data_IF_518991009487
#
_entry.id   IF_518991009487
#
_cell.length_a   1.000
_cell.length_b   1.000
_cell.length_c   1.000
_cell.angle_alpha   90.00
_cell.angle_beta   90.00
_cell.angle_gamma   90.00
#
_symmetry.space_group_name_H-M   'P 1'
#
loop_
_entity.id
_entity.type
_entity.pdbx_description
1 polymer ?
#
# COMPACT_ATOMS: atom_id res chain seq x y z
N UNK A 1 -3.32 7.58 -13.55
CA UNK A 1 -3.64 6.55 -12.90
C UNK A 1 -4.93 6.71 -11.95
N UNK A 2 -4.44 7.35 -11.09
CA UNK A 2 -4.95 7.37 -9.58
C UNK A 2 -6.52 8.45 -9.91
N UNK A 3 -5.83 9.62 -10.12
CA UNK A 3 -7.00 11.00 -11.21
C UNK A 3 -8.11 9.97 -11.90
N UNK A 4 -7.75 9.16 -13.23
CA UNK A 4 -8.58 8.64 -14.02
C UNK A 4 -9.98 7.77 -12.80
N UNK A 5 -9.05 6.92 -12.09
CA UNK A 5 -9.81 6.14 -10.89
C UNK A 5 -10.61 7.23 -10.15
N UNK A 6 -10.27 7.72 -9.78
CA UNK A 6 -11.06 9.13 -8.63
C UNK A 6 -12.06 9.79 -9.57
N UNK A 7 -12.22 9.92 -10.87
CA UNK A 7 -13.22 10.65 -11.50
C UNK A 7 -13.85 10.24 -13.01
N UNK A 8 -13.21 9.09 -13.15
CA UNK A 8 -14.07 8.49 -14.38
C UNK A 8 -13.85 6.82 -14.45
N UNK A 9 -14.12 6.57 -13.02
CA UNK A 9 -14.08 4.81 -12.71
C UNK A 9 -15.07 4.90 -12.21
N UNK A 10 -15.59 3.40 -12.13
CA UNK A 10 -16.58 2.49 -10.97
C UNK A 10 -16.19 2.62 -9.94
N UNK A 11 -14.99 2.89 -9.60
CA UNK A 11 -14.31 2.25 -8.19
C UNK A 11 -15.26 2.03 -7.04
N UNK A 12 -16.13 2.77 -6.59
CA UNK A 12 -16.24 2.82 -5.25
C UNK A 12 -17.88 1.71 -5.52
N UNK A 13 -17.93 1.57 -6.62
CA UNK A 13 -19.57 0.27 -7.10
C UNK A 13 -18.73 -0.87 -6.62
N UNK A 14 -17.47 -0.99 -7.55
CA UNK A 14 -16.53 -2.24 -7.95
C UNK A 14 -16.28 -2.67 -6.67
N UNK A 15 -16.06 -1.37 -5.68
CA UNK A 15 -15.67 -2.31 -4.13
C UNK A 15 -16.60 -2.66 -3.50
N UNK A 16 -17.71 -2.30 -3.66
CA UNK A 16 -19.12 -2.36 -3.25
C UNK A 16 -19.77 -4.02 -3.23
N UNK A 17 -19.44 -4.30 -4.37
CA UNK A 17 -19.61 -5.91 -5.20
C UNK A 17 -18.46 -6.32 -5.90
N UNK A 18 -17.82 -6.16 -5.50
CA UNK A 18 -16.59 -6.82 -6.61
C UNK A 18 -17.16 -7.99 -7.52
N UNK A 19 -17.42 -8.80 -6.96
CA UNK A 19 -17.94 -10.34 -7.92
C UNK A 19 -18.68 -10.20 -9.19
N UNK A 20 -19.56 -9.06 -9.15
CA UNK A 20 -20.69 -8.75 -9.99
C UNK A 20 -20.59 -7.85 -10.74
N UNK A 21 -19.68 -6.44 -10.25
CA UNK A 21 -19.43 -5.31 -10.77
C UNK A 21 -17.96 -5.93 -11.52
N UNK A 22 -17.70 -5.15 -12.81
CA UNK A 22 -16.64 -5.61 -13.51
C UNK A 22 -15.76 -4.21 -13.33
N UNK A 23 -14.22 -3.92 -13.13
CA UNK A 23 -13.68 -2.59 -12.94
C UNK A 23 -13.63 -1.58 -14.05
N UNK A 24 -14.03 -0.60 -14.43
CA UNK A 24 -13.87 0.06 -15.68
C UNK A 24 -13.12 1.57 -14.63
N UNK A 25 -12.37 2.25 -15.37
CA UNK A 25 -11.48 3.40 -14.98
C UNK A 25 -11.25 4.18 -16.46
N UNK A 26 -11.82 4.23 -17.34
CA UNK A 26 -11.86 4.71 -18.86
C UNK A 26 -12.99 5.05 -19.11
N UNK A 27 -14.29 6.05 -18.80
CA UNK A 27 -14.76 6.82 -19.62
C UNK A 27 -14.82 6.91 -21.69
N UNK A 28 -14.34 5.78 -22.04
CA UNK A 28 -14.14 5.65 -23.79
C UNK A 28 -15.27 6.63 -23.94
N UNK A 29 -14.66 7.38 -25.41
CA UNK A 29 -15.60 7.78 -26.46
C UNK A 29 -16.30 6.78 -27.02
N UNK A 30 -17.24 6.56 -27.70
CA UNK A 30 -18.30 5.21 -27.86
C UNK A 30 -17.25 4.38 -28.96
N UNK A 31 -16.03 4.39 -29.05
CA UNK A 31 -15.99 3.54 -30.61
C UNK A 31 -15.49 2.64 -30.09
N UNK A 32 -14.40 1.80 -28.96
CA UNK A 32 -13.71 0.26 -28.36
C UNK A 32 -13.58 0.43 -26.71
N UNK A 33 -14.47 -0.92 -26.77
CA UNK A 33 -13.58 -1.24 -24.94
C UNK A 33 -12.89 -1.73 -24.80
N UNK A 34 -12.11 -1.15 -23.74
CA UNK A 34 -10.78 -1.42 -23.19
C UNK A 34 -10.91 -0.92 -21.74
N UNK A 35 -11.15 -2.11 -21.07
CA UNK A 35 -11.53 -1.64 -19.45
C UNK A 35 -10.45 -2.87 -18.68
N UNK A 36 -9.69 -3.05 -17.69
CA UNK A 36 -9.11 -3.45 -17.14
C UNK A 36 -8.07 -3.17 -16.39
N UNK A 37 -7.67 -3.04 -14.85
CA UNK A 37 -6.04 -3.41 -14.68
C UNK A 37 -6.18 -3.13 -12.96
N UNK A 38 -6.75 -1.35 -12.39
CA UNK A 38 -6.40 -1.03 -11.56
C UNK A 38 -7.20 -1.49 -10.11
N UNK A 39 -8.26 -1.62 -9.95
CA UNK A 39 -8.82 -2.28 -9.13
C UNK A 39 -8.69 -2.52 -7.92
N UNK A 40 -8.11 -3.90 -7.73
CA UNK A 40 -7.73 -4.54 -7.41
C UNK A 40 -5.99 -4.10 -6.17
N UNK A 41 -5.50 -3.57 -6.63
CA UNK A 41 -4.24 -2.73 -6.31
C UNK A 41 -4.72 -2.05 -5.66
N UNK A 42 -5.36 -0.60 -5.43
CA UNK A 42 -5.86 0.20 -4.51
C UNK A 42 -7.00 -0.41 -3.37
N UNK A 43 -7.77 -1.54 -3.75
CA UNK A 43 -8.46 -2.54 -2.82
C UNK A 43 -7.30 -3.08 -1.73
N UNK A 44 -6.10 -3.68 -2.51
CA UNK A 44 -5.24 -4.23 -1.49
C UNK A 44 -4.21 -2.91 -0.63
N UNK A 45 -4.35 -1.84 -1.27
CA UNK A 45 -3.59 -0.92 -0.62
C UNK A 45 -4.42 -0.12 0.37
N UNK A 46 -6.02 -0.33 0.65
CA UNK A 46 -6.55 0.03 1.87
C UNK A 46 -7.68 1.42 1.75
N UNK A 47 -7.54 1.95 0.57
CA UNK A 47 -8.21 3.03 -0.31
C UNK A 47 -9.68 2.24 -0.59
N UNK A 48 -10.89 3.10 0.35
CA UNK A 48 -12.00 3.00 0.03
C UNK A 48 -12.99 4.27 -0.32
N UNK A 49 -12.44 5.12 -0.70
CA UNK A 49 -13.36 6.16 -1.50
C UNK A 49 -11.98 7.17 -2.38
N UNK A 50 -12.83 7.61 -3.68
CA UNK A 50 -12.45 8.30 -4.93
C UNK A 50 -11.65 9.22 -4.15
N UNK A 51 -11.75 9.76 -3.03
CA UNK A 51 -11.56 10.96 -2.34
C UNK A 51 -9.65 10.94 -2.69
N UNK A 52 -9.21 9.67 -1.73
CA UNK A 52 -8.73 8.88 -1.26
C UNK A 52 -7.25 9.01 -2.84
N UNK A 53 -7.85 8.34 -3.62
CA UNK A 53 -7.33 8.19 -4.84
C UNK A 53 -7.15 9.65 -5.65
N UNK A 54 -7.92 10.93 -5.45
CA UNK A 54 -7.92 12.28 -6.07
C UNK A 54 -6.74 13.10 -5.30
N UNK A 55 -6.65 12.33 -4.12
CA UNK A 55 -5.55 12.98 -3.11
C UNK A 55 -4.19 12.61 -3.23
N UNK A 56 -4.33 11.37 -3.35
CA UNK A 56 -3.05 10.36 -4.41
C UNK A 56 -2.26 10.65 -5.55
N UNK A 57 -3.37 11.69 -6.10
CA UNK A 57 -3.22 11.66 -7.73
C UNK A 57 -2.75 12.99 -7.58
N UNK A 58 -2.73 13.85 -6.69
CA UNK A 58 -2.26 15.60 -6.39
C UNK A 58 -0.66 15.37 -5.59
N UNK A 59 -0.84 14.26 -4.51
CA UNK A 59 0.56 14.07 -4.30
C UNK A 59 1.58 13.96 -5.49
N UNK A 60 0.87 12.78 -5.99
CA UNK A 60 1.83 12.09 -6.94
C UNK A 60 2.78 13.36 -8.19
N UNK A 61 1.49 14.02 -8.47
CA UNK A 61 1.70 14.96 -9.66
C UNK A 61 3.09 16.15 -8.46
N UNK A 62 2.50 16.65 -7.36
CA UNK A 62 3.16 17.63 -6.60
C UNK A 62 4.76 16.66 -6.58
N UNK A 63 5.27 15.40 -6.23
CA UNK A 63 6.59 14.87 -6.53
C UNK A 63 7.27 14.57 -7.38
N UNK A 64 6.17 14.75 -8.69
CA UNK A 64 6.60 15.01 -9.83
C UNK A 64 7.38 15.67 -10.58
N UNK A 65 6.56 16.89 -9.94
CA UNK A 65 7.11 18.37 -9.92
C UNK A 65 8.38 18.48 -9.32
N UNK A 66 8.78 18.12 -8.23
CA UNK A 66 9.72 17.92 -7.14
C UNK A 66 11.03 17.42 -8.20
N UNK A 67 10.69 15.62 -8.59
CA UNK A 67 11.47 15.13 -9.10
C UNK A 67 12.34 15.94 -10.59
N UNK A 68 11.69 16.49 -11.25
CA UNK A 68 11.80 17.35 -12.36
C UNK A 68 12.33 18.82 -11.77
N UNK A 69 12.26 19.52 -10.85
CA UNK A 69 12.93 20.53 -10.16
C UNK A 69 14.43 19.87 -9.71
N UNK A 70 14.71 18.75 -8.65
CA UNK A 70 15.72 17.99 -8.58
C UNK A 70 16.96 18.00 -9.40
N UNK A 71 16.60 17.20 -10.53
CA UNK A 71 16.70 17.53 -12.09
C UNK A 71 17.81 18.48 -12.47
N UNK A 72 16.60 19.62 -12.48
CA UNK A 72 17.03 20.85 -13.01
C UNK A 72 18.48 21.44 -11.94
N UNK A 73 18.08 21.34 -10.71
CA UNK A 73 18.96 21.51 -9.78
C UNK A 73 20.12 20.94 -9.59
N UNK A 74 20.29 19.75 -9.37
CA UNK A 74 21.98 18.80 -9.53
C UNK A 74 22.15 18.82 -11.14
N UNK A 75 21.54 19.73 -11.83
CA UNK A 75 22.34 19.78 -13.30
C UNK A 75 22.91 21.27 -13.47
N UNK A 76 22.14 22.28 -12.89
CA UNK A 76 22.51 23.55 -13.08
C UNK A 76 22.73 24.64 -11.75
N UNK A 77 22.88 23.87 -10.79
CA UNK A 77 23.04 24.71 -9.23
C UNK A 77 23.89 23.78 -8.80
N UNK A 78 23.69 22.80 -8.29
CA UNK A 78 24.54 21.78 -7.66
C UNK A 78 25.16 20.56 -8.57
N UNK A 79 25.78 20.52 -9.53
CA UNK A 79 26.13 19.99 -10.54
C UNK A 79 27.27 19.01 -9.44
N UNK A 80 27.17 17.20 -9.57
CA UNK A 80 27.93 16.28 -8.65
C UNK A 80 29.16 16.58 -9.18
N UNK A 81 30.47 15.68 -8.78
CA UNK A 81 31.36 15.79 -9.30
C UNK A 81 31.68 14.25 -9.52
N UNK A 82 32.66 14.03 -10.77
CA UNK A 82 32.75 12.47 -11.07
C UNK A 82 33.24 11.31 -10.30
N UNK A 83 34.07 11.74 -8.60
CA UNK A 83 33.74 10.94 -7.86
C UNK A 83 33.43 10.38 -6.85
N UNK A 84 31.38 11.35 -7.04
CA UNK A 84 30.28 11.22 -6.21
C UNK A 84 29.63 9.74 -6.96
N UNK A 85 29.81 10.03 -8.28
CA UNK A 85 29.22 8.72 -9.28
C UNK A 85 29.73 8.07 -9.33
N UNK A 86 31.08 7.56 -9.20
CA UNK A 86 31.78 6.27 -9.13
C UNK A 86 32.14 5.81 -7.79
N UNK A 87 31.59 6.01 -6.33
CA UNK A 87 31.20 6.01 -5.41
C UNK A 87 30.52 4.54 -5.27
N UNK A 88 30.71 3.58 -5.80
CA UNK A 88 30.07 2.21 -5.35
C UNK A 88 29.59 1.62 -4.34
N UNK A 89 30.62 2.07 -3.34
CA UNK A 89 30.22 1.40 -2.08
C UNK A 89 29.46 2.27 -1.50
N UNK A 90 29.51 3.55 -1.75
CA UNK A 90 28.25 4.28 -1.23
C UNK A 90 26.89 4.14 -1.84
N UNK A 91 26.79 4.20 -2.97
CA UNK A 91 25.90 4.32 -3.70
C UNK A 91 25.38 2.66 -3.89
N UNK A 92 26.35 1.57 -3.16
CA UNK A 92 25.52 0.05 -3.05
C UNK A 92 24.11 -0.10 -1.71
N UNK A 93 25.20 1.02 -0.90
CA UNK A 93 25.10 0.81 0.88
C UNK A 93 23.32 1.44 0.44
N UNK A 94 23.63 2.72 0.23
CA UNK A 94 22.35 3.74 0.23
C UNK A 94 21.56 2.84 -0.88
N UNK A 95 21.90 2.20 -1.71
CA UNK A 95 20.61 1.65 -2.37
C UNK A 95 19.84 -0.09 -1.86
N UNK A 96 20.82 -0.30 -1.30
CA UNK A 96 20.40 -2.17 -0.97
C UNK A 96 19.58 -1.68 0.50
N UNK A 97 20.26 -0.58 2.06
CA UNK A 97 20.07 -0.80 3.00
C UNK A 97 18.63 0.54 2.34
N UNK A 98 19.51 1.43 2.27
CA UNK A 98 18.39 2.63 2.08
C UNK A 98 17.11 2.20 1.09
N UNK A 99 17.01 2.89 -0.26
CA UNK A 99 16.29 2.41 -1.14
C UNK A 99 15.07 1.37 -1.00
N UNK A 100 15.97 -0.46 -1.05
CA UNK A 100 15.19 -1.70 -0.85
C UNK A 100 14.56 -1.78 0.57
N UNK A 101 15.74 -1.54 1.49
CA UNK A 101 15.44 -2.12 2.88
C UNK A 101 14.25 -1.29 3.84
N UNK A 102 14.82 -0.08 3.53
CA UNK A 102 13.77 1.00 4.36
C UNK A 102 12.36 0.99 3.86
N UNK A 103 12.32 1.18 2.65
CA UNK A 103 11.14 0.61 1.48
C UNK A 103 10.28 -0.43 1.30
N UNK A 104 11.55 -1.51 1.54
CA UNK A 104 9.85 -2.90 2.27
C UNK A 104 9.80 -2.72 3.92
N UNK A 105 10.56 -2.04 4.35
CA UNK A 105 10.05 -1.81 6.06
C UNK A 105 8.82 -0.64 6.05
N UNK A 106 9.01 0.43 5.76
CA UNK A 106 7.65 1.09 5.26
C UNK A 106 6.79 0.73 4.73
N UNK A 107 6.93 -0.72 3.74
CA UNK A 107 5.73 -0.84 3.17
C UNK A 107 4.99 -1.65 3.69
N UNK A 108 5.57 -2.58 4.61
CA UNK A 108 5.42 -3.63 5.66
C UNK A 108 4.50 -2.81 6.98
N UNK A 109 5.26 -2.06 7.16
CA UNK A 109 4.18 -1.19 7.85
C UNK A 109 2.92 -0.35 7.55
N UNK A 110 2.97 0.06 5.92
CA UNK A 110 1.55 0.29 5.86
C UNK A 110 0.46 -0.73 5.87
N UNK A 111 1.08 -2.04 5.05
CA UNK A 111 0.35 -3.42 4.91
C UNK A 111 0.08 -3.67 6.61
N UNK A 112 0.14 -3.96 7.35
CA UNK A 112 0.22 -3.96 8.50
C UNK A 112 -0.77 -2.99 9.74
N UNK A 113 -0.92 -1.81 8.95
CA UNK A 113 -1.10 -0.79 10.41
C UNK A 113 -2.24 -0.09 9.12
N UNK A 114 -2.64 -0.08 7.49
CA UNK A 114 -3.66 0.30 6.42
C UNK A 114 -4.44 -0.57 6.08
N UNK A 115 -3.09 -1.64 5.59
CA UNK A 115 -4.22 -2.13 4.41
C UNK A 115 -5.20 -3.32 5.03
N UNK A 116 -4.44 -4.40 5.89
CA UNK A 116 -4.68 -5.31 6.79
C UNK A 116 -6.05 -5.10 7.13
N UNK A 117 -6.34 -4.30 8.61
CA UNK A 117 -7.40 -3.89 8.99
C UNK A 117 -8.93 -3.55 8.13
N UNK A 118 -8.38 -2.75 6.97
CA UNK A 118 -9.52 -2.62 6.07
C UNK A 118 -9.75 -3.47 5.06
N UNK A 119 -8.69 -4.47 4.57
CA UNK A 119 -8.92 -5.74 3.70
C UNK A 119 -10.01 -6.54 4.70
N UNK A 120 -10.07 -6.99 5.86
CA UNK A 120 -10.91 -7.89 6.86
C UNK A 120 -12.18 -7.34 6.59
N UNK A 121 -12.36 -5.84 7.00
CA UNK A 121 -13.91 -5.88 6.20
C UNK A 121 -14.55 -5.74 5.20
N UNK A 122 -13.23 -5.37 4.31
CA UNK A 122 -13.87 -5.66 2.45
C UNK A 122 -14.13 -7.22 2.52
N UNK A 123 -13.16 -8.06 3.41
CA UNK A 123 -13.68 -9.63 2.88
C UNK A 123 -15.12 -9.63 3.73
N UNK A 124 -15.19 -9.38 4.74
CA UNK A 124 -16.48 -9.40 5.59
C UNK A 124 -17.40 -9.14 4.82
N UNK A 125 -17.79 -8.25 4.05
CA UNK A 125 -18.51 -7.44 2.97
C UNK A 125 -18.91 -6.69 3.79
N UNK A 126 -18.47 -5.64 4.58
CA UNK A 126 -18.70 -4.55 5.05
C UNK A 126 -19.31 -3.33 4.10
N UNK A 127 -19.54 -2.93 4.05
CA UNK A 127 -19.64 -1.58 3.26
C UNK A 127 -18.27 -0.67 3.04
N UNK A 128 -17.51 -0.50 2.05
CA UNK A 128 -16.55 0.81 2.49
C UNK A 128 -16.80 2.31 3.12
N UNK A 129 -18.38 2.42 2.66
CA UNK A 129 -18.71 3.64 3.76
C UNK A 129 -18.55 3.46 5.45
N UNK A 130 -18.78 2.57 6.18
CA UNK A 130 -18.92 1.93 6.78
C UNK A 130 -17.74 1.55 8.08
N UNK A 131 -16.77 1.18 6.95
CA UNK A 131 -14.87 0.77 7.60
C UNK A 131 -14.38 2.32 8.37
N UNK A 132 -14.09 2.34 9.31
CA UNK A 132 -13.35 3.39 9.75
C UNK A 132 -12.27 3.62 8.75
N UNK A 133 -12.00 4.68 9.09
CA UNK A 133 -10.86 5.16 8.43
C UNK A 133 -9.19 5.09 8.66
N UNK A 134 -8.53 4.82 7.79
CA UNK A 134 -7.11 4.37 8.90
C UNK A 134 -6.45 4.98 9.43
N UNK A 135 -6.79 6.46 9.60
CA UNK A 135 -6.26 7.48 11.03
C UNK A 135 -6.89 6.46 12.47
N UNK A 136 -7.89 6.25 12.47
CA UNK A 136 -9.17 5.69 13.06
C UNK A 136 -8.38 4.39 13.88
N UNK A 137 -7.79 3.54 12.84
CA UNK A 137 -6.92 2.24 13.29
C UNK A 137 -5.32 2.32 13.73
N UNK A 138 -5.35 3.44 13.36
CA UNK A 138 -3.45 3.77 13.64
C UNK A 138 -3.87 4.69 15.30
N UNK A 139 -5.04 5.25 15.62
CA UNK A 139 -4.98 5.87 16.82
C UNK A 139 -5.38 5.61 17.93
N UNK A 140 -6.33 4.55 17.47
CA UNK A 140 -7.32 3.64 18.18
C UNK A 140 -6.51 1.99 18.73
N UNK A 141 -6.00 1.99 19.58
CA UNK A 141 -5.78 0.69 20.05
C UNK A 141 -6.55 -0.14 19.82
N UNK A 142 -7.40 0.02 20.64
CA UNK A 142 -8.76 -0.78 20.94
C UNK A 142 -9.19 -1.39 19.81
N UNK A 143 -9.56 -0.53 18.44
CA UNK A 143 -10.46 -0.92 17.29
C UNK A 143 -8.75 -2.02 16.52
N UNK A 144 -7.75 -2.10 16.64
CA UNK A 144 -7.41 -2.97 16.12
C UNK A 144 -6.90 -3.97 16.97
N UNK A 145 -7.31 -4.02 18.19
CA UNK A 145 -6.89 -4.83 19.29
C UNK A 145 -8.50 -6.02 19.08
N UNK A 146 -9.18 -5.46 18.49
CA UNK A 146 -10.33 -6.15 18.20
C UNK A 146 -10.65 -6.81 16.93
N UNK A 147 -9.34 -6.80 16.32
CA UNK A 147 -9.03 -7.50 14.75
C UNK A 147 -7.59 -8.56 14.78
N UNK A 148 -6.70 -7.61 15.88
CA UNK A 148 -5.71 -8.61 16.21
C UNK A 148 -4.94 -8.69 17.56
N UNK A 149 -5.63 -9.31 18.24
CA UNK A 149 -5.40 -9.53 20.04
C UNK A 149 -4.23 -9.11 20.38
N UNK A 150 -2.99 -9.64 19.98
CA UNK A 150 -1.50 -9.72 19.99
C UNK A 150 -1.41 -8.07 19.98
N UNK A 151 -2.18 -7.45 19.16
CA UNK A 151 -2.03 -5.77 19.51
C UNK A 151 -2.29 -5.17 20.54
N UNK A 152 -3.23 -5.88 21.49
CA UNK A 152 -3.12 -5.31 22.96
C UNK A 152 -1.78 -5.23 24.04
N UNK A 153 -0.75 -6.09 23.67
CA UNK A 153 0.49 -6.33 24.25
C UNK A 153 1.74 -5.58 23.62
N UNK A 154 1.36 -4.57 22.38
CA UNK A 154 2.23 -3.59 21.69
C UNK A 154 3.68 -4.18 21.10
N UNK A 155 4.34 -3.52 21.27
CA UNK A 155 6.06 -3.52 21.15
C UNK A 155 6.42 -4.59 22.23
N UNK A 156 5.77 -4.90 23.25
CA UNK A 156 6.94 -5.78 23.99
C UNK A 156 7.15 -7.42 24.38
N UNK A 157 6.40 -8.12 22.90
CA UNK A 157 6.69 -8.93 21.95
C UNK A 157 7.87 -9.22 21.33
N UNK A 158 7.75 -8.21 21.11
CA UNK A 158 8.94 -7.86 19.73
C UNK A 158 10.47 -7.43 20.16
N UNK A 159 10.46 -6.76 21.41
CA UNK A 159 11.62 -6.76 22.24
C UNK A 159 12.07 -7.80 23.40
N UNK A 160 11.36 -8.60 23.55
CA UNK A 160 11.37 -9.90 24.13
C UNK A 160 11.89 -10.58 23.18
N UNK A 161 11.73 -10.72 21.94
CA UNK A 161 11.89 -11.73 21.02
C UNK A 161 10.91 -12.84 21.39
N UNK A 162 9.62 -12.75 21.41
CA UNK A 162 8.78 -13.67 21.58
C UNK A 162 7.42 -13.29 20.16
N UNK A 163 8.07 -13.45 19.21
CA UNK A 163 7.70 -13.12 17.85
C UNK A 163 6.36 -14.03 17.61
N UNK A 164 6.46 -15.10 17.87
CA UNK A 164 4.97 -16.16 17.55
C UNK A 164 3.59 -15.23 17.97
N UNK A 165 3.60 -14.20 18.50
CA UNK A 165 2.91 -13.39 18.91
C UNK A 165 2.43 -13.02 17.89
N UNK A 166 3.06 -12.58 16.66
CA UNK A 166 2.20 -11.64 15.59
C UNK A 166 2.16 -12.42 14.49
N UNK A 167 2.14 -13.88 14.94
CA UNK A 167 1.58 -14.67 13.72
C UNK A 167 -0.20 -14.43 13.05
N UNK A 168 -1.02 -13.69 14.00
CA UNK A 168 -2.33 -12.98 13.24
C UNK A 168 -2.33 -12.29 11.90
N UNK A 169 -1.15 -11.44 12.11
CA UNK A 169 -1.02 -10.41 10.52
C UNK A 169 -0.08 -10.95 10.53
N UNK A 170 1.31 -11.21 10.75
CA UNK A 170 2.48 -11.88 9.61
C UNK A 170 2.20 -13.43 9.64
N UNK A 171 1.72 -13.93 8.71
CA UNK A 171 1.26 -15.84 8.35
C UNK A 171 2.20 -15.77 7.34
N UNK A 172 2.56 -17.39 7.08
CA UNK A 172 3.15 -18.03 5.94
C UNK A 172 2.17 -19.31 5.83
N UNK A 173 0.83 -18.82 4.90
CA UNK A 173 -0.11 -19.75 4.49
C UNK A 173 0.26 -20.48 3.19
N UNK A 174 0.61 -19.76 2.58
CA UNK A 174 0.96 -20.55 1.05
C UNK A 174 -0.27 -19.87 0.34
N UNK A 175 0.19 -20.39 -1.52
CA UNK A 175 -1.23 -20.49 -2.17
C UNK A 175 -1.70 -18.96 -2.11
N UNK A 176 -3.27 -19.45 -2.83
CA UNK A 176 -4.41 -18.79 -3.09
C UNK A 176 -5.14 -18.07 -2.03
N UNK A 177 -5.92 -17.27 -1.48
CA UNK A 177 -7.53 -17.46 -1.42
C UNK A 177 -8.39 -17.22 -1.75
N UNK A 178 -9.43 -19.05 -2.00
CA UNK A 178 -9.98 -19.25 -2.59
C UNK A 178 -11.43 -18.55 -2.67
N UNK A 179 -11.96 -16.98 -2.69
CA UNK A 179 -12.62 -16.37 -2.82
C UNK A 179 -12.25 -15.10 -3.99
N UNK A 180 -10.87 -14.43 -3.80
CA UNK A 180 -10.44 -13.43 -3.88
C UNK A 180 -9.59 -13.58 -5.19
N UNK A 181 -8.61 -14.97 -5.22
CA UNK A 181 -7.59 -15.58 -5.74
C UNK A 181 -6.34 -14.69 -5.70
N UNK A 182 -6.14 -13.65 -4.99
CA UNK A 182 -4.98 -13.06 -4.85
C UNK A 182 -4.55 -14.03 -3.98
N UNK A 183 -3.15 -13.39 -3.31
CA UNK A 183 -2.05 -13.72 -2.57
C UNK A 183 -3.00 -13.19 -1.18
N UNK A 184 -2.33 -14.06 0.15
CA UNK A 184 -2.95 -13.31 1.55
C UNK A 184 -2.02 -12.17 1.61
N UNK A 185 -2.39 -10.92 2.38
CA UNK A 185 -1.61 -9.95 2.75
C UNK A 185 -0.96 -10.07 3.66
N UNK A 186 -1.20 -10.72 4.56
CA UNK A 186 -0.71 -11.54 5.92
C UNK A 186 0.34 -12.25 5.05
N UNK A 187 0.86 -12.69 4.82
CA UNK A 187 1.96 -13.58 3.70
C UNK A 187 2.80 -12.52 3.14
N UNK A 188 2.00 -11.51 2.01
CA UNK A 188 2.58 -10.53 1.35
C UNK A 188 3.53 -9.67 2.57
N UNK A 189 2.98 -9.37 3.42
CA UNK A 189 3.34 -8.50 4.51
C UNK A 189 4.59 -9.16 5.37
N UNK A 190 4.29 -10.64 5.84
CA UNK A 190 5.24 -11.34 6.37
C UNK A 190 6.76 -10.83 5.45
N UNK A 191 6.27 -11.35 3.83
CA UNK A 191 7.70 -11.30 2.62
C UNK A 191 7.82 -10.21 2.72
N UNK A 192 7.82 -9.12 2.69
CA UNK A 192 8.26 -7.51 2.76
C UNK A 192 9.26 -7.30 3.96
N UNK A 193 8.52 -7.77 5.34
CA UNK A 193 9.45 -7.53 6.42
C UNK A 193 10.39 -8.55 6.22
N UNK A 194 10.26 -10.22 5.73
CA UNK A 194 11.60 -10.55 5.25
C UNK A 194 12.12 -10.11 4.65
N UNK A 195 12.41 -9.53 3.26
CA UNK A 195 13.05 -8.64 2.59
C UNK A 195 13.87 -7.94 3.01
N UNK A 196 13.40 -7.20 4.36
CA UNK A 196 14.28 -6.34 5.27
C UNK A 196 15.29 -6.72 5.80
N UNK A 197 14.94 -7.76 6.64
CA UNK A 197 16.05 -9.08 7.13
C UNK A 197 17.32 -9.26 6.59
#
# INVERSE_FOLDING_TARGET
>A
MYFHGARFSNYEAWLSDSTHIGPSAQVVWPIVRQEILNGDIWRASGITSELQLYCTAIGALVFATLMLFSGWFHYHKATSKLAWFQDVESMLNHHLAGLLGLGSLSWVGHQVHVSLPINQFLNARVDPKEIPLPDEFILNRDLLAQLYPSSAEGATPFFTLNWSKYAEFLTFHGGLDPVTVGLSLTDIAHHHLAIYF
#
